data_IF_157816744552
#
_entry.id   IF_157816744552
#
_cell.length_a   1.000
_cell.length_b   1.000
_cell.length_c   1.000
_cell.angle_alpha   90.00
_cell.angle_beta   90.00
_cell.angle_gamma   90.00
#
_symmetry.space_group_name_H-M   'P 1'
#
loop_
_entity.id
_entity.type
_entity.pdbx_description
1 polymer ?
#
# COMPACT_ATOMS: atom_id res chain seq x y z
N UNK A 1 11.24 -15.61 23.09
CA UNK A 1 10.60 -15.15 21.86
C UNK A 1 10.51 -16.75 20.53
N UNK A 2 10.30 -17.88 20.99
CA UNK A 2 10.19 -18.76 19.82
C UNK A 2 9.48 -18.90 19.01
N UNK A 3 8.82 -18.98 17.61
CA UNK A 3 7.61 -18.86 16.75
C UNK A 3 7.67 -17.36 17.23
N UNK A 4 7.83 -16.30 17.49
CA UNK A 4 7.73 -15.14 16.93
C UNK A 4 8.30 -14.26 15.76
N UNK A 5 7.45 -13.73 14.82
CA UNK A 5 7.54 -13.43 13.62
C UNK A 5 7.10 -12.12 13.69
N UNK A 6 8.43 -11.12 13.84
CA UNK A 6 8.26 -9.28 13.90
C UNK A 6 8.64 -8.76 12.58
N UNK A 7 7.96 -8.07 12.38
CA UNK A 7 8.30 -7.45 10.72
C UNK A 7 7.80 -5.84 10.31
N UNK A 8 8.44 -4.78 10.21
CA UNK A 8 9.06 -4.00 10.13
C UNK A 8 8.37 -2.46 10.97
N UNK A 9 9.11 -3.49 12.81
CA UNK A 9 9.30 -3.00 13.55
C UNK A 9 10.83 -2.07 13.56
N UNK A 10 10.10 -0.69 14.12
CA UNK A 10 11.56 0.01 15.02
C UNK A 10 12.14 -0.85 16.64
N UNK A 11 12.61 -1.15 16.58
CA UNK A 11 13.28 -1.66 17.92
C UNK A 11 14.58 -0.88 18.22
N UNK A 12 14.97 0.20 17.88
CA UNK A 12 16.51 1.10 17.88
C UNK A 12 16.15 1.44 19.72
N UNK A 13 15.28 2.31 20.01
CA UNK A 13 14.68 2.71 21.16
C UNK A 13 14.64 1.31 22.17
N UNK A 14 14.77 -0.23 22.34
CA UNK A 14 14.06 -0.91 22.97
C UNK A 14 15.08 -1.76 22.98
N UNK A 15 17.12 -1.42 22.87
CA UNK A 15 18.03 -2.19 22.80
C UNK A 15 17.91 -3.39 24.39
N UNK A 16 17.92 -2.59 25.16
CA UNK A 16 17.56 -2.82 26.42
C UNK A 16 16.89 -3.93 26.58
N UNK A 17 15.75 -4.08 25.94
CA UNK A 17 14.29 -5.39 26.41
C UNK A 17 15.08 -6.31 25.47
N UNK A 18 15.50 -5.75 24.17
CA UNK A 18 15.75 -7.15 22.96
C UNK A 18 16.76 -7.83 23.83
N UNK A 19 17.88 -6.88 24.57
CA UNK A 19 19.01 -7.97 24.98
C UNK A 19 18.64 -8.98 26.57
N UNK A 20 17.33 -8.75 26.60
CA UNK A 20 16.76 -9.90 28.14
C UNK A 20 16.29 -10.90 27.37
N UNK A 21 15.47 -11.07 25.84
CA UNK A 21 14.80 -11.65 25.71
C UNK A 21 15.86 -12.56 24.89
N UNK A 22 15.20 -14.60 24.61
CA UNK A 22 15.28 -15.64 24.58
C UNK A 22 15.40 -15.61 22.51
N UNK A 23 16.06 -15.43 22.00
CA UNK A 23 15.61 -15.41 20.70
C UNK A 23 15.66 -16.16 19.68
N UNK A 24 16.31 -17.67 19.86
CA UNK A 24 16.02 -18.73 19.83
C UNK A 24 14.65 -19.01 18.62
N UNK A 25 14.54 -19.31 17.35
CA UNK A 25 13.65 -19.63 16.73
C UNK A 25 12.66 -18.33 16.37
N UNK A 26 13.15 -17.17 16.53
CA UNK A 26 12.31 -15.83 16.30
C UNK A 26 13.01 -15.31 14.76
N UNK A 27 11.76 -14.99 14.14
CA UNK A 27 12.05 -14.52 12.53
C UNK A 27 12.00 -12.77 12.58
N UNK A 28 12.86 -11.83 12.06
CA UNK A 28 12.97 -10.90 12.00
C UNK A 28 13.16 -10.38 10.68
N UNK A 29 11.82 -9.33 9.73
CA UNK A 29 11.74 -8.70 8.68
C UNK A 29 11.67 -7.53 8.84
N UNK A 30 12.92 -6.75 7.50
CA UNK A 30 12.89 -5.22 7.67
C UNK A 30 12.75 -4.57 9.55
N UNK A 31 13.04 -4.79 10.28
CA UNK A 31 13.37 -3.95 11.66
C UNK A 31 14.18 -3.52 11.61
N UNK A 32 14.38 -2.07 12.32
CA UNK A 32 15.24 -1.39 12.57
C UNK A 32 15.82 -1.73 14.11
N UNK A 33 17.15 -1.73 13.97
CA UNK A 33 17.95 -2.53 15.61
C UNK A 33 19.15 -1.44 15.73
N UNK A 34 19.49 -1.45 17.13
CA UNK A 34 20.82 -1.29 17.28
C UNK A 34 21.84 -2.17 16.97
N UNK A 35 23.20 -1.95 16.55
CA UNK A 35 24.42 -3.42 16.27
C UNK A 35 24.02 -4.54 17.24
N UNK A 36 24.12 -3.62 18.71
CA UNK A 36 23.96 -4.57 19.69
C UNK A 36 22.89 -5.62 20.13
N UNK A 37 22.10 -5.22 19.67
CA UNK A 37 20.38 -5.99 19.33
C UNK A 37 20.35 -6.92 18.18
N UNK A 38 21.00 -6.51 17.04
CA UNK A 38 21.73 -7.41 16.06
C UNK A 38 22.05 -8.05 16.42
N UNK A 39 23.14 -7.93 17.50
CA UNK A 39 24.23 -9.34 17.60
C UNK A 39 24.12 -10.29 18.17
N UNK A 40 23.38 -9.49 19.20
CA UNK A 40 22.46 -10.78 20.52
C UNK A 40 21.34 -11.26 19.54
N UNK A 41 20.68 -10.99 18.64
CA UNK A 41 19.80 -11.63 18.24
C UNK A 41 19.93 -12.68 17.23
N UNK A 42 21.32 -12.66 16.15
CA UNK A 42 21.45 -13.45 15.26
C UNK A 42 22.48 -14.38 16.21
N UNK A 43 23.30 -14.38 17.29
CA UNK A 43 23.72 -15.19 18.16
C UNK A 43 23.19 -16.06 19.00
N UNK A 44 21.70 -15.63 19.13
CA UNK A 44 20.78 -16.15 20.09
C UNK A 44 19.80 -17.02 19.10
N UNK A 45 20.48 -17.84 18.07
CA UNK A 45 19.20 -18.25 16.86
C UNK A 45 18.17 -17.45 16.46
N UNK A 46 18.18 -16.31 16.42
CA UNK A 46 17.04 -15.92 15.72
C UNK A 46 17.39 -14.90 13.67
N UNK A 47 16.49 -15.56 13.12
CA UNK A 47 16.41 -15.41 11.83
C UNK A 47 16.86 -14.06 11.00
N UNK A 48 17.15 -13.42 10.77
CA UNK A 48 17.15 -11.96 10.59
C UNK A 48 17.54 -11.43 9.20
N UNK A 49 16.53 -10.90 8.63
CA UNK A 49 16.55 -10.83 6.78
C UNK A 49 17.79 -9.44 6.81
N UNK A 50 18.35 -9.73 5.55
CA UNK A 50 19.01 -8.55 5.13
C UNK A 50 18.23 -6.94 4.50
N UNK A 51 18.69 -6.30 4.73
CA UNK A 51 17.93 -5.22 3.57
C UNK A 51 18.45 -5.82 2.36
N UNK A 52 17.58 -5.64 1.56
CA UNK A 52 17.70 -5.39 -0.03
C UNK A 52 18.10 -4.03 -0.13
N UNK A 53 19.53 -3.70 -1.27
CA UNK A 53 19.90 -2.63 -1.25
C UNK A 53 19.04 -2.21 -2.74
N UNK A 54 19.39 -0.42 -3.12
CA UNK A 54 18.25 0.31 -4.17
C UNK A 54 17.19 -0.14 -4.32
N UNK A 55 16.16 -0.44 -3.62
CA UNK A 55 14.74 -0.67 -3.62
C UNK A 55 14.05 0.59 -3.82
N UNK A 56 12.91 1.43 -4.19
CA UNK A 56 12.56 2.40 -3.92
C UNK A 56 11.50 2.27 -2.88
N UNK A 57 11.31 1.16 -2.36
CA UNK A 57 10.22 0.59 -1.54
C UNK A 57 10.62 -0.59 0.22
N UNK A 58 10.08 -0.58 0.52
CA UNK A 58 10.11 -0.98 1.99
C UNK A 58 9.59 -2.72 1.38
N UNK A 59 10.31 -3.97 0.96
CA UNK A 59 9.47 -5.13 0.79
C UNK A 59 9.54 -6.16 1.93
N UNK A 60 9.78 -5.41 3.50
CA UNK A 60 9.48 -5.79 4.98
C UNK A 60 8.13 -5.40 5.11
N UNK A 61 7.50 -4.89 4.29
CA UNK A 61 6.63 -3.75 5.05
C UNK A 61 5.09 -4.48 5.61
N UNK A 62 4.78 -4.13 6.78
CA UNK A 62 3.40 -4.77 7.80
C UNK A 62 2.27 -3.76 7.72
N UNK A 63 2.44 -3.07 6.54
CA UNK A 63 0.72 -2.26 6.32
C UNK A 63 0.36 -2.26 5.29
N UNK A 64 -0.76 -1.30 4.71
CA UNK A 64 -0.93 -0.74 3.16
C UNK A 64 -0.76 0.58 3.31
N UNK A 65 -0.06 0.63 2.15
CA UNK A 65 0.13 2.16 1.62
C UNK A 65 -0.88 3.36 1.94
N UNK A 66 -0.47 4.50 2.52
CA UNK A 66 -1.15 5.74 2.46
C UNK A 66 -1.06 6.64 0.95
N UNK A 67 -2.26 7.38 1.06
CA UNK A 67 -2.01 8.30 -0.44
C UNK A 67 -1.13 9.22 -0.15
N UNK A 68 -0.71 10.05 1.55
CA UNK A 68 0.34 10.45 1.73
C UNK A 68 1.75 9.51 1.68
N UNK A 69 1.47 9.11 1.90
CA UNK A 69 3.33 8.42 1.90
C UNK A 69 3.46 7.75 -0.07
N UNK A 70 2.45 7.37 -0.84
CA UNK A 70 2.98 7.20 -1.99
C UNK A 70 3.15 8.47 -2.52
N UNK A 71 2.33 9.68 -2.39
CA UNK A 71 2.58 10.60 -3.31
C UNK A 71 3.38 11.73 -1.98
N UNK A 72 4.11 11.80 -1.12
CA UNK A 72 5.06 12.62 -0.79
C UNK A 72 5.94 12.93 -1.75
N UNK A 73 6.32 14.35 -1.52
CA UNK A 73 6.96 15.23 -2.05
C UNK A 73 6.05 15.84 -3.58
N UNK A 74 5.37 15.22 -3.77
CA UNK A 74 4.54 15.83 -5.04
C UNK A 74 4.51 17.22 -5.25
N UNK A 75 4.19 18.51 -4.46
CA UNK A 75 4.21 19.48 -4.37
C UNK A 75 5.38 20.34 -4.82
N UNK A 76 6.48 19.42 -4.22
CA UNK A 76 7.46 20.10 -4.09
C UNK A 76 8.51 19.17 -5.87
N UNK A 77 8.45 18.47 -5.60
CA UNK A 77 9.24 17.74 -7.22
C UNK A 77 8.60 17.41 -7.80
N UNK A 78 6.63 17.07 -7.83
CA UNK A 78 6.54 16.73 -9.31
C UNK A 78 6.36 14.93 -8.82
N UNK A 79 5.06 14.80 -9.95
CA UNK A 79 5.21 13.83 -9.49
C UNK A 79 6.08 12.23 -9.67
N UNK A 80 6.79 12.45 -10.76
CA UNK A 80 8.21 11.84 -11.00
C UNK A 80 9.19 11.00 -9.77
N UNK A 81 8.94 12.32 -8.95
CA UNK A 81 9.96 12.60 -7.60
C UNK A 81 9.47 11.39 -6.57
N UNK A 82 7.78 11.19 -6.77
CA UNK A 82 7.17 10.55 -5.56
C UNK A 82 7.70 9.34 -5.28
N UNK A 83 7.16 8.24 -4.49
CA UNK A 83 7.60 7.00 -3.79
C UNK A 83 6.93 5.87 -5.09
N UNK A 84 5.46 6.37 -5.46
CA UNK A 84 4.54 5.90 -6.11
C UNK A 84 5.35 5.74 -7.53
N UNK A 85 5.77 6.72 -8.34
CA UNK A 85 6.44 6.96 -9.33
C UNK A 85 7.55 5.91 -9.61
N UNK A 86 8.54 6.29 -8.28
CA UNK A 86 9.57 5.16 -8.72
C UNK A 86 9.58 3.94 -8.58
N UNK A 87 8.50 3.33 -7.55
CA UNK A 87 8.57 1.93 -7.62
C UNK A 87 7.65 1.38 -8.71
N UNK A 88 6.69 2.27 -9.60
CA UNK A 88 6.37 1.74 -10.79
C UNK A 88 7.12 1.67 -11.36
N UNK A 89 7.90 3.18 -11.72
CA UNK A 89 9.41 2.50 -12.95
C UNK A 89 10.45 1.45 -12.73
N UNK A 90 10.69 1.43 -11.27
CA UNK A 90 11.54 0.34 -10.76
C UNK A 90 10.98 -0.78 -11.26
N UNK A 91 9.64 -1.17 -11.04
CA UNK A 91 8.70 -2.38 -11.57
C UNK A 91 8.50 -2.77 -12.74
N UNK A 92 8.86 -1.65 -13.86
CA UNK A 92 8.58 -2.25 -15.20
C UNK A 92 10.30 -2.14 -15.69
N UNK A 93 11.27 -1.96 -15.28
CA UNK A 93 12.47 -2.22 -15.75
C UNK A 93 12.94 -3.66 -15.83
N UNK A 94 13.37 -4.01 -17.34
CA UNK A 94 13.30 -5.35 -17.83
C UNK A 94 14.41 -6.33 -17.06
N UNK A 95 15.00 -5.73 -15.65
CA UNK A 95 15.74 -6.41 -14.98
C UNK A 95 15.21 -8.02 -14.54
N UNK A 96 15.45 -9.03 -14.86
CA UNK A 96 15.53 -10.56 -14.36
C UNK A 96 16.14 -10.92 -12.86
N UNK A 97 17.04 -10.40 -12.35
CA UNK A 97 17.58 -10.58 -11.14
C UNK A 97 17.04 -11.07 -10.16
N UNK A 98 17.19 -12.36 -9.37
CA UNK A 98 17.08 -13.12 -8.66
C UNK A 98 16.66 -11.97 -6.96
N UNK A 99 17.57 -11.31 -6.51
CA UNK A 99 17.24 -10.11 -5.74
C UNK A 99 16.20 -9.14 -5.90
N UNK A 100 15.80 -9.08 -7.04
CA UNK A 100 14.52 -8.00 -7.72
C UNK A 100 13.06 -8.99 -7.47
N UNK A 101 13.41 -10.71 -7.72
CA UNK A 101 12.22 -10.96 -7.45
C UNK A 101 11.58 -11.54 -6.11
N UNK A 102 13.09 -12.03 -5.32
CA UNK A 102 12.33 -12.05 -4.11
C UNK A 102 12.41 -10.67 -3.20
N UNK A 103 12.79 -9.30 -3.99
CA UNK A 103 12.18 -7.93 -3.34
C UNK A 103 10.57 -7.85 -3.51
N UNK A 104 9.93 -8.39 -4.84
CA UNK A 104 8.81 -8.17 -5.10
C UNK A 104 8.00 -9.22 -4.54
N UNK A 105 8.23 -10.35 -4.54
CA UNK A 105 7.60 -11.54 -3.49
C UNK A 105 7.27 -11.37 -1.71
N UNK A 106 8.49 -10.41 -1.36
CA UNK A 106 8.60 -9.94 -0.11
C UNK A 106 7.49 -9.15 -0.17
N UNK A 107 7.95 -7.95 -0.66
CA UNK A 107 6.79 -7.05 -0.98
C UNK A 107 5.34 -7.51 -0.75
N UNK A 108 4.66 -8.23 -1.85
CA UNK A 108 3.68 -8.75 -2.07
C UNK A 108 2.96 -9.70 -1.27
N UNK A 109 3.79 -10.57 -0.92
CA UNK A 109 3.49 -10.94 0.43
C UNK A 109 3.15 -10.12 1.86
N UNK A 110 3.40 -8.94 1.88
CA UNK A 110 3.15 -8.22 2.98
C UNK A 110 1.94 -7.08 2.77
N UNK A 111 2.02 -6.67 1.47
CA UNK A 111 0.91 -6.05 0.75
C UNK A 111 -0.61 -7.11 1.42
N UNK A 112 -0.49 -8.55 1.01
CA UNK A 112 -1.57 -9.08 0.88
C UNK A 112 -1.68 -10.02 2.32
N UNK A 113 -0.83 -9.46 3.35
CA UNK A 113 -0.86 -10.17 4.91
C UNK A 113 -1.74 -8.98 5.42
N UNK A 114 -1.24 -7.34 4.84
CA UNK A 114 -1.75 -6.11 5.45
C UNK A 114 -3.51 -6.15 4.88
N UNK A 115 -3.56 -6.58 3.16
CA UNK A 115 -4.68 -6.69 2.95
C UNK A 115 -5.71 -7.67 3.49
N UNK A 116 -5.39 -8.41 3.75
CA UNK A 116 -6.20 -9.94 4.53
C UNK A 116 -6.41 -9.44 6.04
N UNK A 117 -5.89 -8.61 6.66
CA UNK A 117 -6.05 -7.89 8.02
C UNK A 117 -7.01 -6.91 7.87
N UNK A 118 -6.70 -5.68 7.08
CA UNK A 118 -7.92 -4.60 6.94
C UNK A 118 -8.90 -5.10 6.75
N UNK A 119 -9.18 -6.26 5.86
CA UNK A 119 -10.67 -6.62 5.53
C UNK A 119 -11.25 -7.30 6.26
N UNK A 120 -10.39 -8.15 7.17
CA UNK A 120 -10.94 -8.91 8.34
C UNK A 120 -12.35 -8.38 9.24
N UNK A 121 -13.30 -8.98 8.63
CA UNK A 121 -14.83 -8.89 9.15
C UNK A 121 -15.51 -8.24 8.36
N UNK A 122 -15.20 -7.68 7.00
CA UNK A 122 -15.46 -6.40 6.68
C UNK A 122 -16.53 -7.07 5.45
N UNK A 123 -17.50 -6.35 4.12
CA UNK A 123 -18.20 -6.76 3.50
C UNK A 123 -17.46 -6.44 2.20
N UNK A 124 -16.85 -7.06 1.15
CA UNK A 124 -16.31 -6.15 0.07
C UNK A 124 -17.08 -6.90 -1.35
N UNK A 125 -17.29 -5.33 -1.97
CA UNK A 125 -17.60 -5.47 -3.33
C UNK A 125 -16.78 -5.02 -4.16
N UNK A 126 -16.08 -6.31 -5.00
CA UNK A 126 -15.45 -6.28 -6.40
C UNK A 126 -16.06 -5.04 -7.33
N UNK A 127 -16.12 -3.64 -7.97
CA UNK A 127 -16.17 -3.32 -8.80
C UNK A 127 -15.27 -3.17 -10.03
N UNK A 128 -15.62 -4.19 -11.24
CA UNK A 128 -14.95 -3.83 -12.58
C UNK A 128 -15.20 -3.14 -13.27
N UNK A 129 -14.54 -2.25 -13.99
CA UNK A 129 -14.65 -1.57 -15.30
C UNK A 129 -13.68 -1.36 -16.34
N UNK A 130 -14.05 -0.51 -17.19
CA UNK A 130 -12.95 -0.52 -18.32
C UNK A 130 -12.17 0.73 -18.29
N UNK A 131 -10.59 1.05 -18.83
CA UNK A 131 -9.60 1.80 -17.85
C UNK A 131 -9.88 2.99 -19.30
N UNK A 132 -10.92 3.05 -20.28
CA UNK A 132 -11.49 4.14 -21.43
C UNK A 132 -12.37 4.77 -21.09
N UNK A 133 -12.71 4.69 -19.86
CA UNK A 133 -13.67 5.57 -19.68
C UNK A 133 -13.56 6.54 -19.12
N UNK A 134 -14.03 7.93 -19.60
CA UNK A 134 -13.39 9.67 -19.75
C UNK A 134 -14.57 10.27 -18.89
N UNK A 135 -13.63 10.94 -17.95
CA UNK A 135 -14.56 11.62 -16.46
C UNK A 135 -15.20 12.27 -17.01
N UNK A 136 -15.51 13.06 -17.93
CA UNK A 136 -17.06 13.90 -18.24
C UNK A 136 -18.04 12.61 -19.30
N UNK A 137 -17.56 11.64 -19.20
CA UNK A 137 -18.71 10.82 -19.61
C UNK A 137 -19.77 10.26 -18.44
N UNK A 138 -21.24 10.49 -18.55
CA UNK A 138 -22.23 10.23 -17.95
C UNK A 138 -22.04 8.96 -17.15
N UNK A 139 -21.32 8.04 -17.51
CA UNK A 139 -21.15 6.37 -17.04
C UNK A 139 -20.10 6.34 -16.11
N UNK A 140 -19.04 7.95 -16.08
CA UNK A 140 -18.61 7.79 -15.20
C UNK A 140 -19.41 8.11 -13.85
N UNK A 141 -19.99 9.07 -13.59
CA UNK A 141 -21.01 9.54 -13.28
C UNK A 141 -21.54 8.55 -12.15
N UNK A 142 -22.35 7.54 -12.89
CA UNK A 142 -23.08 6.39 -12.78
C UNK A 142 -22.38 5.19 -11.60
N UNK A 143 -20.88 5.45 -12.27
CA UNK A 143 -19.42 4.33 -11.53
C UNK A 143 -19.71 4.93 -9.93
N UNK A 144 -19.42 6.10 -10.18
CA UNK A 144 -19.59 6.81 -9.01
C UNK A 144 -20.44 6.76 -8.21
N UNK A 145 -21.70 7.18 -8.54
CA UNK A 145 -22.95 6.91 -7.62
C UNK A 145 -22.68 5.57 -6.94
N UNK A 146 -22.57 4.06 -7.49
CA UNK A 146 -22.76 3.23 -7.89
C UNK A 146 -21.64 3.03 -6.21
N UNK A 147 -20.19 3.44 -6.41
CA UNK A 147 -19.31 2.90 -5.61
C UNK A 147 -19.73 3.68 -3.89
N UNK A 148 -20.39 5.32 -4.22
CA UNK A 148 -20.71 5.81 -3.17
C UNK A 148 -22.41 5.21 -2.58
N UNK A 149 -22.68 4.32 -2.86
CA UNK A 149 -24.11 3.47 -2.46
C UNK A 149 -23.69 2.79 -1.85
N UNK A 150 -22.96 1.65 -2.45
CA UNK A 150 -22.17 0.61 -2.11
C UNK A 150 -21.66 1.10 -0.57
N UNK A 151 -20.81 1.91 -0.26
CA UNK A 151 -20.16 2.32 0.86
C UNK A 151 -21.31 2.83 2.50
N UNK A 152 -22.02 3.48 1.29
CA UNK A 152 -23.19 3.72 2.22
C UNK A 152 -24.00 2.91 3.09
N UNK A 153 -24.22 1.84 2.63
CA UNK A 153 -24.57 0.32 2.71
C UNK A 153 -23.52 -0.62 3.34
N UNK A 154 -22.48 -0.04 3.90
CA UNK A 154 -21.01 -0.40 4.86
C UNK A 154 -20.50 -1.76 3.80
N UNK A 155 -20.36 -1.54 2.87
CA UNK A 155 -19.74 -2.41 2.27
C UNK A 155 -17.92 -1.31 1.63
N UNK A 156 -17.23 -2.36 1.50
CA UNK A 156 -16.00 -1.73 1.24
C UNK A 156 -16.01 -2.00 -0.36
N UNK A 157 -15.48 -0.73 -1.06
CA UNK A 157 -15.48 -0.96 -2.65
C UNK A 157 -14.08 -1.33 -2.87
N UNK A 158 -13.60 -2.14 -3.49
CA UNK A 158 -12.78 -2.38 -4.47
C UNK A 158 -12.34 -2.32 -5.67
N UNK A 159 -11.54 -2.39 -6.56
CA UNK A 159 -10.74 -1.91 -7.72
C UNK A 159 -9.34 -2.39 -7.82
N UNK A 160 -9.80 -2.39 -9.34
CA UNK A 160 -7.90 -2.64 -10.05
C UNK A 160 -7.07 -1.31 -9.72
N UNK A 161 -7.55 -0.11 -9.29
CA UNK A 161 -6.78 1.12 -8.79
C UNK A 161 -6.85 1.67 -10.14
N UNK A 162 -7.04 1.41 -11.53
CA UNK A 162 -6.85 1.97 -12.55
C UNK A 162 -7.70 3.29 -12.55
N UNK A 163 -7.43 4.21 -13.95
CA UNK A 163 -8.12 5.11 -14.39
C UNK A 163 -9.94 4.83 -14.81
N UNK A 164 -10.43 5.42 -14.67
CA UNK A 164 -12.00 5.29 -15.53
C UNK A 164 -13.13 4.98 -14.64
N UNK A 165 -13.66 3.60 -14.93
CA UNK A 165 -15.00 3.39 -14.27
C UNK A 165 -14.21 3.00 -12.46
N UNK A 166 -13.24 2.26 -12.70
CA UNK A 166 -12.31 1.68 -11.30
C UNK A 166 -11.86 3.23 -10.16
N UNK A 167 -11.51 4.50 -11.21
CA UNK A 167 -11.71 5.79 -10.18
C UNK A 167 -12.46 6.15 -9.71
N UNK A 168 -13.67 5.77 -10.70
CA UNK A 168 -14.90 6.76 -10.21
C UNK A 168 -15.87 5.86 -8.99
N UNK A 169 -15.74 4.45 -8.90
CA UNK A 169 -16.40 4.31 -8.16
C UNK A 169 -15.17 4.00 -6.70
N UNK A 170 -14.06 4.32 -7.10
CA UNK A 170 -13.24 4.64 -5.72
C UNK A 170 -13.54 6.05 -5.31
N UNK A 171 -13.54 6.82 -5.93
CA UNK A 171 -13.82 8.24 -5.81
C UNK A 171 -15.32 8.35 -4.83
N UNK A 172 -16.29 7.61 -5.65
CA UNK A 172 -17.63 7.38 -4.87
C UNK A 172 -17.95 6.98 -3.16
N UNK A 173 -16.82 6.08 -3.45
CA UNK A 173 -16.78 5.30 -1.70
C UNK A 173 -16.20 6.15 -0.76
N UNK A 174 -15.29 7.23 -1.20
CA UNK A 174 -14.82 8.25 -0.97
C UNK A 174 -15.38 9.41 -0.25
N UNK A 175 -16.48 9.69 -0.82
CA UNK A 175 -16.97 10.73 -0.39
C UNK A 175 -18.27 10.06 -0.07
N UNK A 176 -18.54 9.14 0.56
CA UNK A 176 -19.84 8.21 1.06
C UNK A 176 -20.09 8.97 2.01
N UNK A 177 -19.63 9.72 2.98
CA UNK A 177 -19.74 10.57 4.12
C UNK A 177 -19.79 11.62 3.88
N UNK A 178 -19.90 12.69 2.80
CA UNK A 178 -19.91 13.76 2.51
C UNK A 178 -21.19 13.64 1.80
N UNK A 179 -21.85 14.92 1.80
CA UNK A 179 -23.24 15.65 1.54
C UNK A 179 -22.85 15.28 0.06
N UNK A 180 -24.14 15.32 -0.76
CA UNK A 180 -24.69 15.00 -1.91
C UNK A 180 -24.19 15.61 -2.68
N UNK A 181 -23.91 17.51 -3.21
CA UNK A 181 -23.67 17.79 -3.58
C UNK A 181 -21.94 18.20 -4.07
N UNK A 182 -21.14 16.92 -2.70
CA UNK A 182 -19.83 16.68 -3.22
C UNK A 182 -19.32 16.06 -4.05
N UNK A 183 -19.84 15.14 -4.08
CA UNK A 183 -19.83 14.43 -5.80
C UNK A 183 -20.04 14.86 -6.59
N UNK A 184 -21.07 15.43 -7.03
CA UNK A 184 -21.59 16.33 -8.29
C UNK A 184 -20.44 17.23 -8.83
N UNK A 185 -20.05 17.66 -7.66
CA UNK A 185 -19.03 18.77 -7.70
C UNK A 185 -17.82 18.27 -8.24
N UNK A 186 -17.05 17.39 -7.46
CA UNK A 186 -15.74 16.49 -7.41
C UNK A 186 -16.13 15.84 -8.90
N UNK A 187 -17.01 15.35 -9.38
CA UNK A 187 -17.16 14.65 -10.82
C UNK A 187 -16.48 16.03 -11.82
N UNK A 188 -17.40 17.47 -11.43
CA UNK A 188 -17.18 18.22 -12.30
C UNK A 188 -16.41 18.66 -12.64
N UNK A 189 -15.73 19.08 -11.60
CA UNK A 189 -14.11 19.05 -11.30
C UNK A 189 -12.98 18.48 -12.26
N UNK A 190 -13.16 16.99 -11.85
CA UNK A 190 -12.63 16.01 -13.04
C UNK A 190 -13.14 15.88 -14.22
N UNK A 191 -14.21 16.13 -14.95
CA UNK A 191 -14.49 16.43 -16.16
C UNK A 191 -13.46 17.53 -16.75
N UNK A 192 -13.02 18.41 -16.29
CA UNK A 192 -12.42 19.40 -16.58
C UNK A 192 -11.11 18.65 -17.29
N UNK A 193 -10.56 17.58 -16.89
CA UNK A 193 -9.51 16.77 -17.21
C UNK A 193 -10.03 15.47 -17.50
N UNK A 194 -10.81 14.82 -18.80
CA UNK A 194 -11.47 14.05 -19.25
C UNK A 194 -10.41 12.59 -19.17
N UNK A 195 -9.12 12.84 -19.52
CA UNK A 195 -8.30 11.61 -19.81
C UNK A 195 -7.32 11.87 -18.84
N UNK A 196 -6.31 10.54 -18.28
CA UNK A 196 -5.20 10.23 -17.32
C UNK A 196 -4.33 9.95 -19.22
N UNK A 197 -3.50 11.24 -18.81
CA UNK A 197 -2.23 11.02 -20.01
C UNK A 197 -0.76 10.75 -18.52
#
# INVERSE_FOLDING_TARGET
>A
MRGWRIQGVDLTGRTDVVLRLRPAGAILLGSAMSDRAEQHLRGGGALLFPKIPELPFNPYRGSLYTPDELYAGLDASGYEATPDAQTYAWSREPNDDLARHLARALHDHGIDDALIERLSGRRVVGVMGGHELARDDSRYTDAALLGRELARRGHDVATGGGPGAMEAANLGAYLADAEDEALTSAVATLAAVPGFQ
#
